data_IF_394166282464
#
_entry.id   IF_394166282464
#
_cell.length_a   1.000
_cell.length_b   1.000
_cell.length_c   1.000
_cell.angle_alpha   90.00
_cell.angle_beta   90.00
_cell.angle_gamma   90.00
#
_symmetry.space_group_name_H-M   'P 1'
#
loop_
_entity.id
_entity.type
_entity.pdbx_description
1 polymer ?
#
# COMPACT_ATOMS: atom_id res chain seq x y z
N UNK A 1 -6.38 11.86 3.72
CA UNK A 1 -5.43 11.38 3.17
C UNK A 1 -4.39 12.38 2.90
N UNK A 2 -4.68 13.57 2.35
CA UNK A 2 -3.74 14.23 2.31
C UNK A 2 -3.17 14.34 0.72
N UNK A 3 -3.61 13.70 -0.01
CA UNK A 3 -3.50 13.36 -1.55
C UNK A 3 -3.78 15.08 -2.43
N UNK A 4 -2.40 15.35 -2.55
CA UNK A 4 -2.94 16.95 -3.72
C UNK A 4 -4.04 16.71 -4.70
N UNK A 5 -4.97 17.37 -5.32
CA UNK A 5 -5.72 17.44 -5.73
C UNK A 5 -5.27 16.61 -7.70
N UNK A 6 -4.14 17.21 -7.79
CA UNK A 6 -3.64 16.77 -9.33
C UNK A 6 -3.28 15.60 -9.18
N UNK A 7 -3.25 14.85 -7.97
CA UNK A 7 -2.62 13.01 -7.78
C UNK A 7 -4.24 12.67 -7.56
N UNK A 8 -5.29 12.80 -7.45
CA UNK A 8 -6.43 12.28 -7.59
C UNK A 8 -7.22 11.17 -8.52
N UNK A 9 -6.67 10.01 -8.56
CA UNK A 9 -7.13 9.41 -8.99
C UNK A 9 -8.78 8.70 -9.85
N UNK A 10 -9.21 9.58 -10.91
CA UNK A 10 -10.19 9.24 -11.68
C UNK A 10 -11.00 7.81 -11.56
N UNK A 11 -10.21 6.64 -11.32
CA UNK A 11 -10.75 5.73 -11.15
C UNK A 11 -10.75 4.89 -9.51
N UNK A 12 -10.05 6.01 -8.52
CA UNK A 12 -10.10 5.60 -7.17
C UNK A 12 -9.37 4.68 -7.06
N UNK A 13 -8.08 4.25 -7.78
CA UNK A 13 -7.53 3.57 -7.32
C UNK A 13 -7.99 1.92 -7.69
N UNK A 14 -9.23 1.81 -8.22
CA UNK A 14 -9.49 0.80 -8.57
C UNK A 14 -9.03 -0.75 -8.49
N UNK A 15 -7.89 -0.69 -9.78
CA UNK A 15 -7.14 -2.03 -10.37
C UNK A 15 -5.73 -2.15 -8.94
N UNK A 16 -5.71 -0.98 -8.22
CA UNK A 16 -4.28 -1.35 -7.23
C UNK A 16 -5.25 -2.02 -6.39
N UNK A 17 -6.39 -1.53 -5.38
CA UNK A 17 -7.29 -1.65 -4.83
C UNK A 17 -7.34 -3.75 -5.29
N UNK A 18 -8.01 -3.59 -6.54
CA UNK A 18 -8.01 -4.71 -6.86
C UNK A 18 -6.90 -6.17 -6.52
N UNK A 19 -6.00 -5.93 -6.61
CA UNK A 19 -4.74 -6.93 -6.36
C UNK A 19 -4.60 -7.17 -5.17
N UNK A 20 -5.47 -6.28 -3.95
CA UNK A 20 -5.16 -6.83 -2.54
C UNK A 20 -7.07 -7.51 -2.04
N UNK A 21 -7.65 -7.06 -2.90
CA UNK A 21 -9.12 -7.54 -2.57
C UNK A 21 -9.28 -8.90 -1.92
N UNK A 22 -8.56 -10.22 -2.22
CA UNK A 22 -8.66 -11.26 -2.46
C UNK A 22 -6.98 -11.85 -1.39
N UNK A 23 -6.43 -11.01 -0.97
CA UNK A 23 -5.22 -11.05 -0.01
C UNK A 23 -5.31 -12.29 1.06
N UNK A 24 -6.55 -12.11 1.63
CA UNK A 24 -6.87 -12.99 2.35
C UNK A 24 -7.31 -14.51 2.15
N UNK A 25 -7.56 -14.49 0.87
CA UNK A 25 -7.86 -16.35 0.26
C UNK A 25 -6.38 -16.77 -0.37
N UNK A 26 -5.41 -16.19 -0.04
CA UNK A 26 -4.03 -16.47 0.06
C UNK A 26 -3.85 -17.97 1.10
N UNK A 27 -3.27 -18.59 0.64
CA UNK A 27 -2.62 -19.98 1.75
C UNK A 27 -1.10 -19.34 1.85
N UNK A 28 -0.40 -19.10 0.95
CA UNK A 28 1.20 -19.09 1.08
C UNK A 28 1.79 -17.51 0.98
N UNK A 29 2.50 -17.27 2.44
CA UNK A 29 2.96 -15.99 2.20
C UNK A 29 3.54 -15.19 0.81
N UNK A 30 4.15 -16.00 0.34
CA UNK A 30 4.60 -15.84 -1.01
C UNK A 30 3.55 -14.93 -1.89
N UNK A 31 2.67 -15.57 -2.82
CA UNK A 31 1.91 -15.22 -3.01
C UNK A 31 1.05 -13.84 -2.40
N UNK A 32 0.76 -13.73 -1.26
CA UNK A 32 0.30 -12.35 -0.44
C UNK A 32 1.54 -11.90 -0.65
N UNK A 33 3.06 -11.79 -0.65
CA UNK A 33 3.84 -10.65 -0.85
C UNK A 33 3.50 -10.33 -2.39
N UNK A 34 3.51 -11.11 -3.24
CA UNK A 34 3.31 -11.11 -5.05
C UNK A 34 2.25 -9.85 -4.89
N UNK A 35 0.72 -10.03 -4.44
CA UNK A 35 -0.27 -9.39 -4.48
C UNK A 35 0.26 -8.00 -3.83
N UNK A 36 0.74 -8.06 -2.80
CA UNK A 36 1.05 -6.38 -2.35
C UNK A 36 2.52 -6.12 -3.58
N UNK A 37 3.13 -6.52 -3.49
CA UNK A 37 4.12 -6.07 -5.06
C UNK A 37 3.01 -5.68 -6.14
N UNK A 38 2.37 -6.72 -6.57
CA UNK A 38 1.60 -6.26 -7.23
C UNK A 38 0.60 -5.02 -7.45
N UNK A 39 -0.08 -4.39 -6.43
CA UNK A 39 -0.84 -3.43 -6.12
C UNK A 39 0.12 -2.11 -5.89
N UNK A 40 1.15 -2.56 -5.31
CA UNK A 40 2.62 -1.16 -4.92
C UNK A 40 3.04 -0.73 -6.27
N UNK A 41 3.28 -1.40 -7.35
CA UNK A 41 3.53 -1.18 -8.49
C UNK A 41 2.37 -0.85 -9.62
N UNK A 42 1.49 -1.02 -9.06
CA UNK A 42 0.30 -0.82 -9.66
C UNK A 42 -0.26 0.91 -9.86
N UNK A 43 -0.39 1.59 -8.78
CA UNK A 43 0.23 2.66 -8.37
C UNK A 43 0.72 3.68 -9.03
N UNK A 44 2.16 3.49 -9.28
CA UNK A 44 2.54 4.55 -10.84
C UNK A 44 2.08 4.11 -11.70
N UNK A 45 1.56 2.92 -12.13
CA UNK A 45 1.48 2.71 -13.75
C UNK A 45 0.11 3.52 -13.67
N UNK A 46 -0.61 3.20 -12.73
CA UNK A 46 -2.05 3.93 -13.31
C UNK A 46 -2.05 5.27 -13.19
N UNK A 47 -1.22 6.12 -12.02
CA UNK A 47 -0.93 7.37 -12.18
C UNK A 47 -0.73 7.73 -13.67
N UNK A 48 0.34 7.33 -14.50
CA UNK A 48 0.84 7.98 -15.82
C UNK A 48 -0.24 7.59 -16.64
N UNK A 49 -1.12 6.05 -16.69
CA UNK A 49 -1.92 6.12 -17.70
C UNK A 49 -3.36 7.05 -17.31
N UNK A 50 -3.69 7.87 -16.20
CA UNK A 50 -4.66 8.51 -15.67
C UNK A 50 -4.23 9.98 -16.31
N UNK A 51 -3.42 10.43 -16.05
CA UNK A 51 -2.40 11.53 -16.51
C UNK A 51 -1.51 11.63 -17.57
N UNK A 52 -2.53 11.42 -18.90
CA UNK A 52 -1.15 11.07 -20.28
C UNK A 52 -1.22 12.59 -20.55
N UNK A 53 0.48 12.39 -20.94
CA UNK A 53 1.35 13.94 -21.11
C UNK A 53 2.40 14.29 -19.69
N UNK A 54 1.98 13.79 -18.32
CA UNK A 54 3.35 14.08 -17.40
C UNK A 54 3.81 13.00 -17.72
N UNK A 55 4.92 13.69 -17.37
CA UNK A 55 6.54 13.13 -17.33
C UNK A 55 6.66 12.78 -15.82
N UNK A 56 6.23 13.76 -14.78
CA UNK A 56 6.48 13.59 -13.11
C UNK A 56 6.19 12.20 -12.50
N UNK A 57 6.94 11.29 -12.32
CA UNK A 57 7.10 10.43 -11.25
C UNK A 57 6.55 10.50 -10.14
N UNK A 58 5.59 9.38 -9.38
CA UNK A 58 5.03 9.92 -7.74
C UNK A 58 6.46 9.60 -7.35
N UNK A 59 7.01 11.06 -6.33
CA UNK A 59 8.28 10.86 -5.21
C UNK A 59 7.38 9.21 -4.13
N UNK A 60 8.04 9.31 -2.92
CA UNK A 60 8.03 8.62 -2.12
C UNK A 60 6.59 9.09 -1.27
N UNK A 61 6.76 10.37 -1.14
CA UNK A 61 5.86 11.20 -0.01
C UNK A 61 4.35 11.11 -0.77
N UNK A 62 4.72 11.19 -2.33
CA UNK A 62 2.98 10.99 -2.99
C UNK A 62 3.04 9.59 -2.89
N UNK A 63 3.77 8.46 -2.88
CA UNK A 63 3.06 7.48 -3.03
C UNK A 63 2.84 7.02 -1.56
N UNK A 64 2.97 7.50 -0.39
CA UNK A 64 2.76 6.82 0.70
C UNK A 64 1.19 7.33 1.05
N UNK A 65 0.36 8.23 0.95
CA UNK A 65 -0.93 8.40 0.76
C UNK A 65 -1.81 7.96 0.40
N UNK A 66 -1.43 7.72 -1.22
CA UNK A 66 -2.06 6.44 -2.01
C UNK A 66 -2.37 5.24 -1.89
N UNK A 67 -1.32 5.07 -1.50
CA UNK A 67 -0.88 3.42 -0.82
C UNK A 67 -1.44 3.14 0.41
N UNK A 68 -1.77 4.10 1.52
CA UNK A 68 -2.59 3.81 2.78
C UNK A 68 -4.22 3.86 2.12
N UNK A 69 -4.31 4.76 0.93
CA UNK A 69 -5.77 4.78 0.48
C UNK A 69 -6.22 3.37 0.14
N UNK A 70 -4.94 2.92 -0.88
CA UNK A 70 -5.74 1.69 -1.80
C UNK A 70 -5.47 0.45 -0.15
N UNK A 71 -4.74 0.33 0.63
CA UNK A 71 -4.55 -0.86 1.93
C UNK A 71 -6.09 -0.86 2.32
N UNK A 72 -6.91 0.57 2.61
CA UNK A 72 -7.76 0.86 3.50
C UNK A 72 -9.32 0.32 2.79
N UNK A 73 -8.80 0.28 1.45
CA UNK A 73 -10.44 0.42 0.54
C UNK A 73 -10.23 -0.52 -0.48
N UNK A 74 -8.85 -1.70 0.18
CA UNK A 74 -8.63 -3.43 0.22
C UNK A 74 -9.35 -4.17 1.22
N UNK A 75 -9.69 -3.70 2.44
CA UNK A 75 -10.53 -4.51 3.75
C UNK A 75 -10.04 -5.65 3.96
N UNK A 76 -8.66 -5.69 3.88
CA UNK A 76 -7.90 -6.47 4.45
C UNK A 76 -8.18 -7.07 6.43
N UNK A 77 -8.57 -8.08 6.45
CA UNK A 77 -9.07 -8.22 7.78
C UNK A 77 -8.06 -8.04 8.89
N UNK A 78 -6.68 -8.67 9.08
CA UNK A 78 -5.49 -8.40 9.79
C UNK A 78 -4.11 -7.11 9.35
N UNK A 79 -4.54 -6.25 8.98
CA UNK A 79 -3.55 -5.89 8.11
C UNK A 79 -2.29 -5.83 9.11
N UNK A 80 -2.36 -5.69 10.59
CA UNK A 80 -0.78 -5.58 11.50
C UNK A 80 -0.55 -7.23 11.32
N UNK A 81 -1.05 -8.17 11.06
CA UNK A 81 -0.34 -9.59 11.26
C UNK A 81 -0.10 -9.51 9.78
N UNK A 82 -0.25 -9.18 8.73
CA UNK A 82 0.00 -9.18 7.16
C UNK A 82 1.36 -8.08 6.80
N UNK A 83 1.35 -7.62 8.05
CA UNK A 83 2.89 -6.82 7.59
C UNK A 83 3.84 -7.33 8.28
N UNK A 84 3.69 -7.79 9.77
CA UNK A 84 4.86 -8.72 10.30
C UNK A 84 5.44 -10.23 9.47
N UNK A 85 4.19 -10.82 8.38
CA UNK A 85 4.22 -11.89 8.06
C UNK A 85 5.30 -11.61 7.40
N UNK A 86 5.04 -10.71 6.13
CA UNK A 86 5.26 -10.38 5.13
C UNK A 86 7.04 -10.06 5.24
N UNK A 87 7.28 -8.93 6.64
CA UNK A 87 8.20 -8.69 6.87
C UNK A 87 9.24 -9.94 7.37
N UNK A 88 8.72 -10.85 7.94
CA UNK A 88 9.63 -12.06 8.36
C UNK A 88 9.71 -13.18 6.89
N UNK A 89 9.24 -12.93 5.74
CA UNK A 89 9.28 -13.51 4.59
C UNK A 89 10.73 -12.60 3.81
N UNK A 90 10.88 -11.84 4.47
CA UNK A 90 12.08 -10.84 3.36
C UNK A 90 13.42 -11.22 4.26
N UNK A 91 13.78 -11.98 3.28
CA UNK A 91 15.41 -12.29 3.37
C UNK A 91 16.44 -10.89 4.11
N UNK A 92 17.13 -10.61 5.47
CA UNK A 92 17.59 -9.48 5.62
C UNK A 92 18.86 -9.00 4.40
N UNK A 93 19.16 -9.64 3.96
CA UNK A 93 20.38 -9.56 2.37
C UNK A 93 19.42 -8.31 1.65
N UNK A 94 17.84 -9.05 1.80
CA UNK A 94 17.63 -8.31 0.34
C UNK A 94 16.25 -6.61 0.59
N UNK A 95 16.60 -6.36 2.07
CA UNK A 95 16.29 -5.04 2.17
C UNK A 95 16.41 -4.13 1.12
N UNK A 96 17.36 -4.17 0.53
CA UNK A 96 18.21 -3.14 -0.01
C UNK A 96 17.39 -3.07 -1.49
N UNK A 97 16.54 -4.42 -1.96
CA UNK A 97 16.25 -4.62 -2.83
C UNK A 97 14.52 -3.71 -3.19
N UNK A 98 14.19 -3.34 -4.29
CA UNK A 98 12.56 -3.38 -4.60
C UNK A 98 11.84 -3.65 -4.15
N UNK A 99 12.01 -5.27 -3.18
CA UNK A 99 10.65 -5.95 -2.48
C UNK A 99 11.23 -5.50 -1.47
N UNK A 100 12.09 -5.46 -0.53
CA UNK A 100 12.44 -4.44 0.69
C UNK A 100 11.96 -3.65 0.39
N UNK A 101 12.30 -2.18 -0.27
CA UNK A 101 11.66 -0.79 -0.10
C UNK A 101 10.08 -0.57 -0.14
N UNK A 102 9.60 -1.87 -0.69
CA UNK A 102 7.48 -1.80 -0.81
C UNK A 102 7.15 -2.35 0.56
N UNK A 103 8.14 -3.41 1.40
CA UNK A 103 7.63 -3.74 2.45
C UNK A 103 7.82 -2.51 3.48
N UNK A 104 9.20 -2.22 3.28
CA UNK A 104 9.34 -0.59 4.45
C UNK A 104 8.30 0.33 4.05
N UNK A 105 7.76 0.76 2.98
CA UNK A 105 6.85 1.32 2.53
C UNK A 105 5.67 1.03 3.63
N UNK A 106 5.15 -0.32 3.27
CA UNK A 106 4.21 -1.06 3.80
C UNK A 106 3.77 -1.12 5.34
N UNK A 107 5.35 -1.66 5.92
CA UNK A 107 5.16 -1.61 7.29
C UNK A 107 4.86 0.07 8.42
N UNK A 108 5.14 1.55 6.95
CA UNK A 108 5.27 2.19 7.34
C UNK A 108 3.85 2.92 7.31
N UNK A 109 3.26 2.48 6.17
CA UNK A 109 1.69 2.57 5.95
C UNK A 109 0.76 1.98 7.20
N UNK A 110 1.15 0.30 7.61
CA UNK A 110 0.24 0.00 8.40
C UNK A 110 -0.03 0.66 9.92
N UNK A 111 1.54 1.40 10.19
CA UNK A 111 2.34 1.72 11.26
C UNK A 111 1.14 3.00 11.43
N UNK A 112 1.31 3.92 10.38
CA UNK A 112 0.51 5.28 10.51
C UNK A 112 -1.02 4.88 10.55
N UNK A 113 -1.43 3.91 10.01
CA UNK A 113 -3.08 3.37 10.25
C UNK A 113 -3.35 3.25 11.75
N UNK A 114 -2.48 2.18 12.45
CA UNK A 114 -2.82 1.88 13.71
C UNK A 114 -2.33 3.35 14.38
N UNK A 115 -1.88 4.02 13.96
CA UNK A 115 -1.58 5.33 15.06
C UNK A 115 -2.73 5.90 14.67
N UNK A 116 -3.72 6.43 13.55
CA UNK A 116 -4.66 7.41 13.35
C UNK A 116 -5.71 6.34 14.17
N UNK A 117 -6.22 5.05 14.10
CA UNK A 117 -7.07 4.23 14.97
C UNK A 117 -7.02 4.52 16.67
N UNK A 118 -5.92 4.28 16.76
CA UNK A 118 -5.36 4.97 18.80
C UNK A 118 -5.68 6.18 18.42
N UNK A 119 -5.64 7.22 17.51
CA UNK A 119 -5.97 8.66 18.28
C UNK A 119 -8.25 9.23 17.64
N UNK A 120 -8.54 8.10 16.78
CA UNK A 120 -10.03 7.99 16.89
C UNK A 120 -10.72 7.13 18.52
N UNK A 121 -9.70 6.23 18.98
CA UNK A 121 -10.32 6.16 20.45
C UNK A 121 -10.03 6.55 21.29
N UNK A 122 -8.96 7.29 21.40
CA UNK A 122 -8.82 8.49 22.65
C UNK A 122 -9.70 9.85 22.50
N UNK A 123 -10.42 9.78 21.06
CA UNK A 123 -11.42 10.94 21.05
C UNK A 123 -12.60 10.72 21.53
N UNK A 124 -12.73 9.89 21.46
CA UNK A 124 -14.44 8.95 22.22
C UNK A 124 -14.14 8.59 23.37
N UNK A 125 -13.00 8.70 24.32
CA UNK A 125 -13.08 8.34 25.50
C UNK A 125 -12.87 9.29 26.79
#
# INVERSE_FOLDING_TARGET
YGIPVHQISPSSWESATYHLSNIDSFTLPCDKLDALLAAAKEIPNLYLQEHPGTTEHLGADDFLPIFIYVLMNSKINELSYLSILLCNLCDPDKRLSETGYYLATFEAAVEHIKQLDNLDGLDRS
#
